data_IF_874323174565
#
_entry.id   IF_874323174565
#
_cell.length_a   1.000
_cell.length_b   1.000
_cell.length_c   1.000
_cell.angle_alpha   90.00
_cell.angle_beta   90.00
_cell.angle_gamma   90.00
#
_symmetry.space_group_name_H-M   'P 1'
#
loop_
_entity.id
_entity.type
_entity.pdbx_description
1 polymer ?
#
# COMPACT_ATOMS: atom_id res chain seq x y z
N UNK A 1 -20.08 -0.81 6.35
CA UNK A 1 -19.09 -0.59 4.93
C UNK A 1 -17.81 -0.29 5.39
N UNK A 2 -17.52 0.43 6.13
CA UNK A 2 -16.21 1.87 6.77
C UNK A 2 -14.91 1.77 6.94
N UNK A 3 -15.04 0.46 7.65
CA UNK A 3 -14.04 0.58 8.97
C UNK A 3 -12.46 0.03 7.89
N UNK A 4 -12.63 -0.18 6.55
CA UNK A 4 -11.78 -0.45 5.47
C UNK A 4 -11.04 1.04 5.25
N UNK A 5 -11.74 1.75 4.80
CA UNK A 5 -11.66 3.26 4.44
C UNK A 5 -10.72 3.95 5.63
N UNK A 6 -11.37 3.91 6.65
CA UNK A 6 -10.90 4.41 7.45
C UNK A 6 -9.61 3.63 8.56
N UNK A 7 -9.51 2.67 8.22
CA UNK A 7 -8.20 1.66 8.12
C UNK A 7 -7.29 1.99 7.23
N UNK A 8 -7.50 2.33 6.31
CA UNK A 8 -6.41 2.73 5.30
C UNK A 8 -6.29 4.35 5.54
N UNK A 9 -6.74 4.93 5.51
CA UNK A 9 -6.51 6.61 6.07
C UNK A 9 -5.75 6.84 6.95
N UNK A 10 -5.23 5.75 8.32
CA UNK A 10 -5.34 5.65 9.09
C UNK A 10 -3.47 4.92 8.97
N UNK A 11 -3.58 3.86 7.95
CA UNK A 11 -2.14 3.40 7.99
C UNK A 11 -1.23 4.03 6.91
N UNK A 12 -1.69 4.80 5.88
CA UNK A 12 -1.20 5.45 5.04
C UNK A 12 -0.63 6.26 5.78
N UNK A 13 -1.02 7.61 6.76
CA UNK A 13 -0.64 8.14 7.04
C UNK A 13 1.40 7.69 8.27
N UNK A 14 0.89 6.16 8.15
CA UNK A 14 1.74 5.26 9.34
C UNK A 14 2.41 4.64 8.75
N UNK A 15 3.31 4.32 7.21
CA UNK A 15 3.91 3.65 6.62
C UNK A 15 4.50 3.99 5.49
N UNK A 16 5.59 3.38 5.04
CA UNK A 16 6.89 3.44 3.81
C UNK A 16 6.09 4.13 2.32
N UNK A 17 4.90 3.84 1.90
CA UNK A 17 4.30 4.19 0.99
C UNK A 17 3.78 5.70 1.26
N UNK A 18 4.91 7.22 0.83
CA UNK A 18 4.28 8.34 1.19
C UNK A 18 2.58 8.04 0.77
N UNK A 19 1.58 8.90 1.23
CA UNK A 19 0.53 9.01 0.78
C UNK A 19 0.22 10.21 -0.24
N UNK A 20 1.38 10.71 -1.08
CA UNK A 20 1.59 11.01 -2.45
C UNK A 20 1.55 9.63 -3.66
N UNK A 21 1.61 8.58 -3.62
CA UNK A 21 1.23 7.41 -4.03
C UNK A 21 -0.02 7.09 -4.03
N UNK A 22 -1.14 7.69 -3.28
CA UNK A 22 -2.48 7.93 -3.34
C UNK A 22 -2.70 8.31 -4.33
N UNK A 23 -4.05 8.18 -5.24
CA UNK A 23 -4.92 9.34 -5.61
C UNK A 23 -6.08 9.58 -5.48
N UNK A 24 -6.37 8.35 -5.14
CA UNK A 24 -8.11 8.51 -5.32
C UNK A 24 -8.80 6.91 -4.20
N UNK A 25 -9.68 7.34 -3.46
CA UNK A 25 -10.69 6.10 -3.47
C UNK A 25 -11.90 6.18 -3.27
N UNK A 26 -12.48 5.56 -4.60
CA UNK A 26 -13.76 5.68 -5.17
C UNK A 26 -14.26 4.20 -4.84
N UNK A 27 -15.28 4.80 -3.58
CA UNK A 27 -16.23 3.42 -3.32
C UNK A 27 -15.32 2.26 -2.85
N UNK A 28 -15.32 1.40 -3.12
CA UNK A 28 -14.66 -0.25 -2.49
C UNK A 28 -12.77 -0.25 -3.67
N UNK A 29 -12.61 0.52 -4.36
CA UNK A 29 -11.65 1.12 -5.18
C UNK A 29 -10.24 2.05 -4.24
N UNK A 30 -9.21 1.23 -4.22
CA UNK A 30 -7.92 2.34 -3.81
C UNK A 30 -7.35 2.58 -5.61
N UNK A 31 -6.98 3.39 -6.28
CA UNK A 31 -6.39 4.34 -7.05
C UNK A 31 -5.14 4.90 -6.67
N UNK A 32 -3.39 4.31 -6.92
CA UNK A 32 -2.76 4.46 -6.73
C UNK A 32 -1.38 4.49 -7.79
N UNK A 33 -0.44 5.08 -7.18
CA UNK A 33 0.82 4.88 -8.13
C UNK A 33 1.71 3.89 -7.60
N UNK A 34 2.32 3.05 -8.33
CA UNK A 34 3.37 1.92 -8.04
C UNK A 34 4.43 2.39 -8.80
N UNK A 35 5.70 1.87 -8.87
CA UNK A 35 6.80 1.61 -9.56
C UNK A 35 6.98 0.20 -9.99
N UNK A 36 6.22 -0.04 -11.50
CA UNK A 36 6.36 -1.18 -12.18
C UNK A 36 8.12 -1.36 -12.17
N UNK A 37 8.83 -2.46 -11.35
CA UNK A 37 10.02 -3.08 -11.48
C UNK A 37 9.97 -4.10 -12.35
N UNK A 38 8.76 -4.82 -13.21
CA UNK A 38 9.02 -5.42 -14.15
C UNK A 38 9.32 -4.50 -15.37
N UNK A 39 9.05 -3.84 -15.24
CA UNK A 39 9.28 -2.93 -16.86
C UNK A 39 10.25 -1.51 -16.12
N UNK A 40 11.34 -2.30 -15.88
CA UNK A 40 12.14 -0.59 -15.88
C UNK A 40 11.89 0.22 -14.69
N UNK A 41 11.24 0.01 -13.80
CA UNK A 41 10.94 0.72 -12.46
C UNK A 41 9.87 2.00 -13.13
N UNK A 42 9.52 1.94 -14.66
CA UNK A 42 8.80 3.00 -14.64
C UNK A 42 7.32 3.35 -13.37
N UNK A 43 6.96 4.79 -13.46
CA UNK A 43 5.73 5.10 -12.49
C UNK A 43 4.07 4.63 -13.03
N UNK A 44 3.57 3.72 -12.81
CA UNK A 44 2.35 3.56 -12.98
C UNK A 44 1.27 3.79 -12.02
N UNK A 45 -0.27 4.05 -12.57
CA UNK A 45 -1.38 4.15 -12.08
C UNK A 45 -2.12 2.77 -11.95
N UNK A 46 -2.43 2.13 -10.92
CA UNK A 46 -3.39 1.29 -10.83
C UNK A 46 -4.76 1.63 -10.01
N UNK A 47 -5.79 1.04 -10.07
CA UNK A 47 -6.61 0.59 -9.21
C UNK A 47 -7.25 -0.95 -8.35
N UNK A 48 -7.08 -0.78 -7.43
CA UNK A 48 -7.27 -2.71 -6.44
C UNK A 48 -8.48 -2.45 -5.74
N UNK A 49 -9.15 -3.11 -5.40
CA UNK A 49 -10.24 -3.46 -4.35
C UNK A 49 -9.31 -3.42 -3.30
N UNK A 50 -10.13 -2.37 -1.82
CA UNK A 50 -9.02 -2.00 -0.70
C UNK A 50 -8.62 -3.08 0.25
N UNK A 51 -10.02 -3.96 -0.07
CA UNK A 51 -8.68 -5.28 0.87
C UNK A 51 -7.70 -6.28 -0.06
N UNK A 52 -7.83 -5.56 -1.54
CA UNK A 52 -6.44 -6.43 -1.81
C UNK A 52 -5.53 -5.86 -1.58
N UNK A 53 -5.18 -4.42 -1.58
CA UNK A 53 -4.92 -3.14 -1.56
C UNK A 53 -3.92 -3.80 0.13
N UNK A 54 -4.77 -3.76 0.74
CA UNK A 54 -4.34 -3.73 2.47
C UNK A 54 -3.70 -5.50 2.41
N UNK A 55 -3.97 -6.07 2.29
CA UNK A 55 -3.51 -7.52 1.91
C UNK A 55 -2.12 -7.20 1.15
N UNK A 56 -1.83 -6.58 0.15
CA UNK A 56 -0.57 -6.23 -0.89
C UNK A 56 0.37 -5.89 0.18
N UNK A 57 -0.30 -4.71 0.89
CA UNK A 57 0.14 -3.66 1.76
C UNK A 57 0.89 -4.01 2.66
N UNK A 58 -0.12 -4.79 3.62
CA UNK A 58 0.72 -5.76 4.55
C UNK A 58 2.05 -6.12 4.44
N UNK A 59 1.70 -7.32 3.29
CA UNK A 59 2.61 -8.29 2.73
C UNK A 59 3.69 -7.44 2.48
N UNK A 60 3.93 -6.17 2.03
CA UNK A 60 5.20 -5.44 1.60
C UNK A 60 5.72 -4.17 2.80
N UNK A 61 4.83 -4.59 3.60
CA UNK A 61 5.27 -4.03 4.97
C UNK A 61 6.09 -4.65 5.80
N UNK A 62 6.24 -5.64 5.97
CA UNK A 62 7.25 -6.95 6.28
C UNK A 62 8.73 -6.65 5.85
N UNK A 63 9.24 -5.37 6.55
CA UNK A 63 10.91 -5.18 6.05
C UNK A 63 11.94 -6.75 6.39
N UNK A 64 12.31 -6.51 5.45
CA UNK A 64 13.24 -7.87 4.87
C UNK A 64 14.73 -7.81 5.54
N UNK A 65 14.82 -7.27 6.80
CA UNK A 65 15.67 -6.91 8.07
C UNK A 65 15.68 -6.25 9.89
N UNK A 66 13.89 -7.44 9.91
CA UNK A 66 14.09 -7.65 11.66
C UNK A 66 15.48 -8.72 11.88
N UNK A 67 16.42 -8.20 11.93
CA UNK A 67 17.46 -8.73 12.41
C UNK A 67 16.96 -9.53 13.53
N UNK A 68 16.76 -11.22 13.62
CA UNK A 68 16.53 -11.52 14.54
C UNK A 68 17.64 -11.34 15.97
N UNK A 69 17.29 -11.15 16.96
CA UNK A 69 18.51 -10.53 17.93
C UNK A 69 18.30 -12.08 18.36
N UNK A 70 19.51 -12.68 18.15
CA UNK A 70 20.17 -13.95 18.42
C UNK A 70 20.42 -13.55 19.91
N UNK A 71 19.41 -14.23 20.92
CA UNK A 71 19.96 -14.25 22.38
C UNK A 71 21.56 -15.16 22.45
#
# INVERSE_FOLDING_TARGET
MDRVVEYLARYANRTAISNRRLLAIEGDQVRFHYKDNRDGGQWKTTSLPGVEFIERFLRYLWPPRMRHIRR
#
